data_IF_603767196748
#
_entry.id   IF_603767196748
#
_cell.length_a   1.000
_cell.length_b   1.000
_cell.length_c   1.000
_cell.angle_alpha   90.00
_cell.angle_beta   90.00
_cell.angle_gamma   90.00
#
_symmetry.space_group_name_H-M   'P 1'
#
loop_
_entity.id
_entity.type
_entity.pdbx_description
1 polymer ?
#
# COMPACT_ATOMS: atom_id res chain seq x y z
N UNK A 1 10.01 1.05 -15.17
CA UNK A 1 9.75 3.00 -14.78
C UNK A 1 7.99 2.86 -15.37
N UNK A 2 7.66 3.09 -14.01
CA UNK A 2 6.44 3.57 -14.58
C UNK A 2 5.77 4.15 -15.74
N UNK A 3 5.13 3.96 -16.41
CA UNK A 3 4.27 4.74 -17.96
C UNK A 3 3.24 5.03 -17.55
N UNK A 4 2.79 6.01 -17.72
CA UNK A 4 1.72 7.30 -17.27
C UNK A 4 0.78 6.93 -18.26
N UNK A 5 1.47 7.51 -19.38
CA UNK A 5 0.84 7.36 -20.80
C UNK A 5 0.31 5.72 -21.69
N UNK A 6 0.69 4.73 -20.78
CA UNK A 6 0.46 3.43 -21.14
C UNK A 6 -0.99 3.26 -20.15
N UNK A 7 -1.61 1.69 -20.35
CA UNK A 7 -2.82 1.78 -19.81
C UNK A 7 -2.00 0.79 -18.15
N UNK A 8 -2.59 1.58 -17.15
CA UNK A 8 -2.10 0.80 -15.77
C UNK A 8 -3.03 0.18 -15.31
N UNK A 9 -2.52 -1.02 -14.81
CA UNK A 9 -3.40 -1.62 -13.65
C UNK A 9 -2.65 -1.49 -12.41
N UNK A 10 -3.56 -1.39 -11.48
CA UNK A 10 -3.52 -1.48 -10.12
C UNK A 10 -3.70 -2.59 -9.37
N UNK A 11 -2.92 -3.54 -8.52
CA UNK A 11 -3.60 -4.76 -8.27
C UNK A 11 -3.16 -4.64 -6.92
N UNK A 12 -4.33 -4.74 -5.98
CA UNK A 12 -4.60 -4.84 -4.47
C UNK A 12 -4.57 -6.51 -4.39
N UNK A 13 -3.56 -6.50 -3.32
CA UNK A 13 -3.32 -7.71 -3.12
C UNK A 13 -3.88 -8.32 -1.34
N UNK A 14 -5.07 -9.41 -1.70
CA UNK A 14 -5.99 -9.27 -0.47
C UNK A 14 -5.67 -10.20 0.52
N UNK A 15 -5.97 -10.73 1.77
CA UNK A 15 -6.11 -11.24 2.58
C UNK A 15 -7.39 -11.03 3.23
N UNK A 16 -7.63 -12.11 4.22
CA UNK A 16 -8.71 -11.79 5.33
C UNK A 16 -8.25 -11.02 6.53
N UNK A 17 -9.21 -10.60 7.53
CA UNK A 17 -8.80 -9.46 8.12
C UNK A 17 -8.11 -8.10 8.02
N UNK A 18 -7.97 -7.90 6.05
CA UNK A 18 -7.22 -6.20 5.64
C UNK A 18 -7.93 -5.54 6.69
N UNK A 19 -7.53 -4.27 6.85
CA UNK A 19 -8.38 -3.09 7.61
C UNK A 19 -8.95 -2.28 6.17
N UNK A 20 -10.22 -2.05 6.23
CA UNK A 20 -11.07 -1.69 5.25
C UNK A 20 -10.24 -0.19 4.67
N UNK A 21 -10.02 0.16 5.49
CA UNK A 21 -10.02 1.60 4.65
C UNK A 21 -8.29 2.25 4.22
N UNK A 22 -7.40 0.86 4.46
CA UNK A 22 -6.27 0.82 3.88
C UNK A 22 -6.47 0.35 2.37
N UNK A 23 -7.69 0.03 2.11
CA UNK A 23 -8.00 -0.41 0.35
C UNK A 23 -8.70 0.75 -0.09
N UNK A 24 -9.61 0.88 0.42
CA UNK A 24 -10.82 1.64 0.06
C UNK A 24 -10.38 3.39 0.04
N UNK A 25 -9.69 3.69 1.36
CA UNK A 25 -9.15 5.41 1.13
C UNK A 25 -8.35 5.34 -0.55
N UNK A 26 -6.76 4.56 -0.72
CA UNK A 26 -6.32 4.79 -2.01
C UNK A 26 -7.14 4.13 -2.89
N UNK A 27 -7.77 3.59 -3.37
CA UNK A 27 -8.74 3.50 -4.28
C UNK A 27 -9.45 4.02 -5.04
N UNK A 28 -9.95 5.02 -3.59
CA UNK A 28 -10.67 6.16 -3.99
C UNK A 28 -10.36 7.22 -4.70
N UNK A 29 -8.95 7.28 -4.37
CA UNK A 29 -8.23 8.31 -5.19
C UNK A 29 -7.84 7.85 -6.57
N UNK A 30 -6.89 6.57 -6.42
CA UNK A 30 -6.48 5.85 -7.59
C UNK A 30 -7.37 5.44 -9.18
N UNK A 31 -8.86 4.90 -8.39
CA UNK A 31 -9.60 4.28 -9.64
C UNK A 31 -9.69 5.57 -10.25
N UNK A 32 -9.39 6.68 -10.19
CA UNK A 32 -10.08 8.23 -10.85
C UNK A 32 -9.45 8.37 -11.98
N UNK A 33 -7.97 7.89 -11.82
CA UNK A 33 -6.66 8.29 -12.45
C UNK A 33 -7.11 8.05 -13.41
N UNK A 34 -6.93 8.41 -14.83
CA UNK A 34 -6.70 8.20 -16.44
C UNK A 34 -6.14 6.89 -16.84
N UNK A 35 -6.94 6.23 -17.56
CA UNK A 35 -5.53 5.50 -18.12
C UNK A 35 -5.42 4.00 -17.17
N UNK A 36 -5.97 3.99 -16.02
CA UNK A 36 -6.17 3.06 -14.82
C UNK A 36 -7.34 2.51 -14.70
N UNK A 37 -6.89 1.05 -14.72
CA UNK A 37 -7.81 -0.14 -14.31
C UNK A 37 -7.30 -0.46 -12.85
N UNK A 38 -8.52 -0.97 -11.83
CA UNK A 38 -7.83 -1.13 -10.28
C UNK A 38 -8.49 -3.19 -10.97
N UNK A 39 -7.97 -3.58 -10.02
CA UNK A 39 -8.18 -5.25 -10.23
C UNK A 39 -7.39 -5.63 -8.40
N UNK A 40 -8.50 -6.80 -8.12
CA UNK A 40 -8.59 -7.80 -7.16
C UNK A 40 -7.98 -9.20 -6.77
N UNK A 41 -7.27 -9.09 -6.41
CA UNK A 41 -6.55 -10.72 -6.08
C UNK A 41 -6.13 -11.44 -4.66
N UNK A 42 -6.55 -12.60 -4.61
CA UNK A 42 -5.92 -12.88 -3.28
C UNK A 42 -5.49 -14.21 -3.84
N UNK A 43 -4.77 -15.16 -2.87
CA UNK A 43 -3.90 -16.26 -2.94
C UNK A 43 -4.72 -17.23 -4.21
N UNK A 44 -5.69 -17.51 -3.26
CA UNK A 44 -6.48 -18.31 -4.20
C UNK A 44 -7.71 -17.90 -4.84
N UNK A 45 -8.35 -16.60 -4.79
CA UNK A 45 -9.78 -16.32 -5.16
C UNK A 45 -10.36 -16.30 -4.50
N UNK A 46 -11.91 -15.84 -4.71
CA UNK A 46 -12.94 -15.97 -4.13
C UNK A 46 -13.44 -14.36 -3.21
N UNK A 47 -14.24 -14.66 -2.73
CA UNK A 47 -14.70 -13.63 -1.34
C UNK A 47 -13.20 -13.38 -0.25
N UNK A 48 -12.88 -12.19 0.01
CA UNK A 48 -12.23 -12.06 1.02
C UNK A 48 -12.84 -11.26 2.02
N UNK A 49 -12.90 -11.00 2.87
CA UNK A 49 -13.38 -10.51 4.40
C UNK A 49 -12.26 -9.25 4.85
N UNK A 50 -12.70 -8.27 5.04
CA UNK A 50 -12.45 -7.00 5.39
C UNK A 50 -12.63 -7.37 6.99
N UNK A 51 -11.36 -6.76 7.83
CA UNK A 51 -11.62 -6.43 9.70
C UNK A 51 -12.84 -5.87 9.98
N UNK A 52 -13.56 -5.28 9.16
CA UNK A 52 -14.79 -4.33 9.42
C UNK A 52 -15.91 -5.54 8.62
N UNK A 53 -16.08 -6.07 7.61
CA UNK A 53 -16.85 -7.16 7.46
C UNK A 53 -17.17 -6.99 6.06
N UNK A 54 -16.89 -5.60 5.49
CA UNK A 54 -16.59 -5.82 4.12
C UNK A 54 -16.26 -7.05 3.23
N UNK A 55 -16.81 -7.55 2.33
CA UNK A 55 -16.39 -8.72 1.18
C UNK A 55 -16.21 -7.99 -0.03
N UNK A 56 -15.39 -8.24 -0.48
CA UNK A 56 -14.46 -8.45 -1.54
C UNK A 56 -14.06 -9.44 -2.77
N UNK A 57 -14.99 -10.11 -3.98
CA UNK A 57 -14.74 -10.84 -4.72
C UNK A 57 -13.31 -10.39 -5.61
N UNK A 58 -12.61 -11.86 -5.67
CA UNK A 58 -10.87 -11.52 -5.93
C UNK A 58 -10.90 -12.70 -6.87
N UNK A 59 -9.68 -12.24 -7.99
CA UNK A 59 -9.35 -13.00 -8.39
C UNK A 59 -8.28 -14.05 -7.82
N UNK A 60 -7.78 -15.24 -8.50
CA UNK A 60 -6.69 -16.04 -8.32
C UNK A 60 -5.66 -15.26 -8.63
N UNK A 61 -4.73 -14.98 -7.64
CA UNK A 61 -3.27 -14.11 -7.94
C UNK A 61 -2.54 -15.41 -9.24
N UNK A 62 -1.89 -14.82 -9.86
CA UNK A 62 -1.07 -15.44 -10.97
C UNK A 62 0.47 -15.04 -11.09
N UNK A 63 -0.07 -14.13 -11.71
CA UNK A 63 1.31 -13.16 -12.02
C UNK A 63 0.46 -11.43 -12.14
N UNK A 64 1.89 -10.24 -12.05
CA UNK A 64 1.03 -9.42 -12.92
C UNK A 64 0.99 -8.58 -14.12
N UNK A 65 0.04 -7.86 -14.44
CA UNK A 65 0.76 -7.62 -15.89
C UNK A 65 1.89 -6.61 -16.25
N UNK A 66 2.15 -6.33 -17.42
CA UNK A 66 3.24 -4.96 -17.61
C UNK A 66 2.37 -3.82 -16.91
N UNK A 67 3.53 -2.76 -16.43
CA UNK A 67 2.68 -1.22 -15.99
C UNK A 67 1.82 -1.37 -14.95
N UNK A 68 2.25 -2.30 -13.65
CA UNK A 68 1.79 -2.45 -12.75
C UNK A 68 2.04 -2.10 -11.59
N UNK A 69 0.76 -1.68 -10.66
CA UNK A 69 1.44 -0.68 -9.13
C UNK A 69 0.77 -2.07 -8.07
N UNK A 70 1.45 -2.53 -7.15
CA UNK A 70 0.87 -3.04 -6.30
C UNK A 70 0.30 -2.80 -5.28
N UNK A 71 -0.76 -2.80 -4.71
CA UNK A 71 -1.60 -1.98 -3.42
C UNK A 71 -1.71 -3.12 -2.38
N UNK A 72 -1.04 -3.00 -1.00
CA UNK A 72 -0.95 -4.03 -0.19
C UNK A 72 -1.27 -3.35 1.27
N UNK A 73 -2.34 -3.66 1.43
CA UNK A 73 -3.07 -3.07 2.82
C UNK A 73 -2.56 -3.79 3.95
N UNK A 74 -2.77 -3.05 5.13
CA UNK A 74 -2.76 -3.54 6.07
C UNK A 74 -3.88 -4.35 7.16
N UNK A 75 -3.87 -4.39 8.34
CA UNK A 75 -5.04 -5.07 8.70
C UNK A 75 -4.53 -5.92 9.90
N UNK A 76 -5.42 -6.71 10.57
CA UNK A 76 -4.96 -7.33 12.05
C UNK A 76 -4.61 -9.14 11.18
N UNK A 77 -5.01 -9.16 9.66
CA UNK A 77 -4.82 -10.04 9.11
C UNK A 77 -2.94 -10.65 8.33
N UNK A 78 -2.78 -9.08 8.69
CA UNK A 78 -0.98 -9.18 8.64
C UNK A 78 -0.03 -9.92 9.52
N UNK A 79 -0.72 -10.50 10.75
CA UNK A 79 -0.18 -11.40 11.90
C UNK A 79 0.01 -12.78 11.61
N UNK A 80 -1.27 -13.08 10.75
CA UNK A 80 -1.15 -14.43 10.19
C UNK A 80 -0.16 -14.84 8.54
N UNK A 81 -0.48 -13.78 7.66
CA UNK A 81 0.51 -13.45 6.93
C UNK A 81 2.12 -13.71 6.98
N UNK A 82 2.62 -13.21 7.52
CA UNK A 82 3.95 -12.79 8.15
C UNK A 82 4.62 -14.18 8.45
N UNK A 83 3.43 -15.04 8.46
CA UNK A 83 4.28 -16.80 8.88
C UNK A 83 3.25 -17.28 7.89
N UNK A 84 2.79 -17.31 6.68
CA UNK A 84 2.26 -17.96 5.85
C UNK A 84 3.12 -18.11 4.72
N UNK A 85 4.16 -18.93 4.29
CA UNK A 85 5.45 -19.20 3.58
C UNK A 85 4.98 -19.13 1.82
N UNK A 86 3.17 -19.36 1.71
CA UNK A 86 2.86 -19.66 0.63
C UNK A 86 2.24 -18.56 0.25
N UNK A 87 1.92 -17.25 0.84
CA UNK A 87 0.99 -16.22 0.67
C UNK A 87 2.64 -15.25 0.69
N UNK A 88 3.72 -15.33 1.56
CA UNK A 88 4.94 -15.31 1.17
C UNK A 88 6.09 -14.81 -0.10
N UNK A 89 5.38 -16.46 -0.49
CA UNK A 89 6.50 -16.48 -1.55
C UNK A 89 5.58 -16.00 -2.99
N UNK A 90 3.92 -15.96 -2.79
CA UNK A 90 3.21 -15.17 -3.78
C UNK A 90 3.42 -13.98 -4.10
N UNK A 91 3.75 -12.96 -2.98
CA UNK A 91 3.67 -12.04 -2.64
C UNK A 91 5.41 -11.17 -3.19
N UNK A 92 6.00 -12.24 -2.82
CA UNK A 92 7.39 -11.86 -3.25
C UNK A 92 7.45 -11.72 -5.23
N UNK A 93 6.97 -12.66 -5.35
CA UNK A 93 6.40 -12.60 -7.15
C UNK A 93 5.95 -11.49 -7.33
N UNK A 94 4.55 -11.13 -6.63
CA UNK A 94 4.12 -9.53 -6.80
C UNK A 94 5.08 -8.33 -7.21
N UNK A 95 5.54 -8.51 -5.96
CA UNK A 95 6.59 -7.35 -5.66
C UNK A 95 7.75 -7.22 -6.65
N UNK A 96 8.56 -8.83 -7.05
CA UNK A 96 9.43 -8.62 -8.36
C UNK A 96 8.44 -8.21 -9.96
N UNK A 97 7.42 -8.01 -9.95
CA UNK A 97 6.88 -8.38 -11.35
C UNK A 97 6.05 -6.61 -11.62
N UNK A 98 6.01 -5.54 -10.10
CA UNK A 98 5.29 -4.35 -10.04
C UNK A 98 6.25 -3.77 -10.42
N UNK A 99 6.10 -2.64 -10.98
CA UNK A 99 6.42 -1.28 -11.30
C UNK A 99 6.89 -0.36 -9.74
N UNK A 100 5.68 -0.15 -9.15
CA UNK A 100 5.72 0.45 -8.08
C UNK A 100 4.80 -0.65 -6.96
N UNK A 101 4.82 -0.66 -5.29
CA UNK A 101 4.33 -1.15 -4.52
C UNK A 101 3.97 0.07 -3.33
N UNK A 102 2.77 -0.08 -3.16
CA UNK A 102 2.20 1.11 -2.29
C UNK A 102 1.63 -0.14 -1.23
N UNK A 103 2.56 0.25 0.15
CA UNK A 103 1.92 -0.84 1.34
C UNK A 103 1.48 0.75 2.50
N UNK A 104 0.31 0.25 2.64
CA UNK A 104 -0.26 0.93 3.92
C UNK A 104 -0.35 0.38 5.04
N UNK A 105 -0.43 1.08 6.27
CA UNK A 105 -0.48 0.33 7.40
C UNK A 105 0.53 -0.67 7.74
N UNK A 106 0.08 -1.52 8.68
CA UNK A 106 1.19 -2.78 8.99
C UNK A 106 1.26 -3.89 7.48
N UNK A 107 1.17 -3.14 6.02
CA UNK A 107 1.63 -4.06 5.02
C UNK A 107 3.19 -4.23 5.07
N UNK A 108 3.79 -3.19 5.63
CA UNK A 108 5.33 -2.96 5.33
C UNK A 108 6.02 -4.22 6.36
N UNK A 109 5.38 -4.89 7.21
CA UNK A 109 5.78 -5.89 7.59
C UNK A 109 5.72 -6.94 6.66
N UNK A 110 4.53 -7.24 5.68
CA UNK A 110 4.94 -8.44 4.82
C UNK A 110 6.18 -8.04 4.02
N UNK A 111 6.74 -6.96 3.36
CA UNK A 111 7.88 -6.63 2.56
C UNK A 111 9.04 -6.63 3.16
N UNK A 112 9.03 -6.55 4.41
CA UNK A 112 9.84 -6.57 5.60
C UNK A 112 10.08 -8.26 5.59
N UNK A 113 9.08 -8.84 6.15
CA UNK A 113 9.07 -9.79 6.53
C UNK A 113 9.88 -10.50 5.02
N UNK A 114 9.74 -10.49 3.41
CA UNK A 114 10.14 -11.04 2.57
C UNK A 114 11.69 -10.12 2.17
N UNK A 115 12.12 -9.44 2.96
CA UNK A 115 13.92 -8.44 2.65
C UNK A 115 13.36 -7.65 1.75
N UNK A 116 12.55 -7.07 0.93
CA UNK A 116 12.49 -6.01 0.51
C UNK A 116 12.57 -4.81 0.65
N UNK A 117 12.83 -4.40 1.94
CA UNK A 117 12.32 -3.18 2.47
C UNK A 117 13.94 -2.33 3.11
N UNK A 118 14.58 -4.14 3.24
CA UNK A 118 16.21 -4.13 3.62
C UNK A 118 17.32 -2.90 2.98
N UNK A 119 17.59 -2.55 4.06
CA UNK A 119 18.62 -0.85 3.86
C UNK A 119 17.67 0.33 3.34
N UNK A 120 16.54 0.14 2.94
CA UNK A 120 15.64 1.00 2.34
C UNK A 120 15.10 2.02 3.69
N UNK A 121 14.29 3.15 3.64
CA UNK A 121 13.86 4.24 4.35
C UNK A 121 12.28 3.75 4.47
N UNK A 122 11.66 3.55 5.65
CA UNK A 122 10.14 2.81 5.48
C UNK A 122 10.25 3.56 6.66
N UNK A 123 8.30 3.21 6.51
CA UNK A 123 7.13 3.56 7.51
C UNK A 123 5.64 2.77 7.92
N UNK A 124 5.67 2.64 8.79
CA UNK A 124 4.15 1.74 9.12
C UNK A 124 3.17 2.26 9.99
N UNK A 125 2.16 1.98 10.37
CA UNK A 125 1.03 2.23 11.54
C UNK A 125 1.92 2.51 12.83
N UNK A 126 1.83 3.72 13.49
CA UNK A 126 2.58 3.92 14.33
C UNK A 126 2.52 3.16 15.79
N UNK A 127 1.37 2.82 16.10
CA UNK A 127 0.97 1.60 17.46
C UNK A 127 1.17 0.39 17.15
N UNK A 128 1.93 0.25 15.74
CA UNK A 128 2.57 -1.34 15.57
C UNK A 128 4.15 -1.02 15.02
N UNK A 129 4.53 0.17 15.18
CA UNK A 129 5.69 0.46 14.60
C UNK A 129 6.77 -0.90 15.13
N UNK A 130 6.82 -0.91 16.33
CA UNK A 130 7.80 -1.80 16.96
C UNK A 130 8.10 -3.24 16.74
N UNK A 131 6.38 -3.53 16.50
CA UNK A 131 6.08 -5.19 16.11
C UNK A 131 6.68 -5.08 14.97
N UNK A 132 6.40 -4.14 13.52
CA UNK A 132 6.57 -4.50 12.35
C UNK A 132 8.28 -4.16 11.76
N UNK A 133 8.74 -3.22 12.66
CA UNK A 133 10.62 -3.15 12.89
C UNK A 133 10.76 -4.37 13.46
N UNK A 134 10.37 -5.32 13.81
CA UNK A 134 10.89 -6.94 14.47
C UNK A 134 10.81 -7.68 13.20
N UNK A 135 10.49 -7.63 12.09
CA UNK A 135 10.19 -9.06 10.82
C UNK A 135 11.57 -8.13 10.37
N UNK A 136 12.37 -7.22 9.94
CA UNK A 136 13.84 -6.48 9.68
C UNK A 136 14.00 -5.36 10.06
N UNK A 137 15.37 -5.73 11.01
CA UNK A 137 16.31 -4.92 11.52
C UNK A 137 16.92 -3.62 11.00
N UNK A 138 17.40 -4.29 9.59
CA UNK A 138 17.81 -3.44 8.44
C UNK A 138 17.25 -2.54 7.88
N UNK A 139 15.63 -2.60 7.71
CA UNK A 139 15.13 -1.16 7.40
C UNK A 139 15.38 0.11 7.92
N UNK A 140 15.51 1.05 7.73
CA UNK A 140 15.64 2.47 7.94
C UNK A 140 14.36 3.01 8.33
N UNK A 141 14.08 2.94 9.31
CA UNK A 141 12.30 3.13 9.84
C UNK A 141 12.28 4.30 10.07
N UNK A 142 11.42 5.34 9.64
CA UNK A 142 11.25 6.45 10.01
C UNK A 142 9.91 6.52 10.51
N UNK A 143 10.31 7.22 11.86
CA UNK A 143 8.70 7.20 12.67
C UNK A 143 7.97 8.72 12.70
N UNK A 144 8.54 9.17 12.34
CA UNK A 144 7.69 10.51 12.03
C UNK A 144 7.35 10.78 10.87
N UNK A 145 7.80 10.28 9.99
CA UNK A 145 6.44 10.42 8.28
C UNK A 145 5.53 9.43 8.49
N UNK A 146 4.60 10.69 7.66
CA UNK A 146 3.16 9.97 7.27
C UNK A 146 4.00 8.81 6.25
N UNK A 147 4.19 8.97 5.04
CA UNK A 147 4.58 8.07 3.96
C UNK A 147 6.17 8.45 4.18
N UNK A 148 6.97 7.35 3.50
CA UNK A 148 7.97 7.51 2.78
C UNK A 148 7.97 6.57 1.58
N UNK A 149 8.95 7.38 0.50
CA UNK A 149 9.17 6.63 -0.83
C UNK A 149 10.89 6.74 -0.80
N UNK A 150 11.10 5.29 -1.12
CA UNK A 150 12.23 4.64 -1.32
C UNK A 150 12.18 3.73 -2.83
N UNK A 151 12.83 4.04 -3.60
CA UNK A 151 13.24 3.67 -4.98
C UNK A 151 11.65 3.32 -5.59
N UNK A 152 11.07 1.98 -5.87
CA UNK A 152 9.88 1.52 -5.98
C UNK A 152 8.56 1.61 -4.82
N UNK A 153 9.10 1.89 -3.80
CA UNK A 153 8.15 1.80 -2.51
C UNK A 153 7.70 2.99 -2.13
N UNK A 154 6.51 2.79 -1.89
CA UNK A 154 5.87 4.03 -0.98
C UNK A 154 5.10 3.15 0.14
N UNK A 155 5.40 3.56 1.19
CA UNK A 155 5.17 3.09 2.83
C UNK A 155 4.51 3.94 3.66
N UNK A 156 3.09 3.84 3.71
CA UNK A 156 2.28 5.09 4.64
C UNK A 156 2.50 4.27 6.05
N UNK A 157 2.20 5.35 7.07
CA UNK A 157 1.34 5.24 8.59
C UNK A 157 0.30 4.30 8.43
N UNK A 158 -0.43 4.66 9.43
CA UNK A 158 -1.76 3.69 9.62
C UNK A 158 -3.25 4.35 9.02
N UNK A 159 -4.09 3.70 8.46
CA UNK A 159 -5.21 4.17 8.28
C UNK A 159 -5.36 5.01 7.19
N UNK A 160 -6.39 6.20 7.94
CA UNK A 160 -5.79 7.67 6.74
C UNK A 160 -4.79 8.05 6.41
N UNK A 161 -3.28 7.58 6.25
CA UNK A 161 -1.92 7.71 5.79
C UNK A 161 -2.24 7.42 4.70
N UNK A 162 -2.59 5.99 4.39
CA UNK A 162 -2.58 5.80 3.24
C UNK A 162 -3.75 6.82 1.87
N UNK A 163 -4.42 7.01 2.33
CA UNK A 163 -5.13 8.32 1.67
C UNK A 163 -4.25 9.67 0.97
N UNK A 164 -3.19 9.92 2.04
CA UNK A 164 -2.38 11.00 1.93
C UNK A 164 -1.37 10.51 1.05
N UNK A 165 -0.65 9.36 1.06
CA UNK A 165 0.02 8.59 0.70
C UNK A 165 -0.13 8.70 -1.28
N UNK A 166 -1.32 7.96 -0.96
CA UNK A 166 -2.16 7.88 -2.51
C UNK A 166 -2.02 9.99 -3.32
N UNK A 167 -2.33 10.51 -2.66
CA UNK A 167 -2.57 11.70 -3.25
C UNK A 167 -1.07 12.44 -3.50
N UNK A 168 -0.43 12.14 -2.30
CA UNK A 168 1.31 11.97 -2.74
C UNK A 168 1.74 11.48 -3.80
N UNK A 169 1.39 10.17 -4.37
CA UNK A 169 1.69 9.66 -5.51
C UNK A 169 1.51 9.86 -6.44
N UNK A 170 -0.09 10.29 -6.61
CA UNK A 170 -0.76 10.81 -7.60
C UNK A 170 0.14 12.31 -8.20
N UNK A 171 0.41 13.00 -7.20
CA UNK A 171 1.73 14.53 -7.69
C UNK A 171 2.53 14.27 -7.93
N UNK A 172 3.74 13.16 -7.76
CA UNK A 172 4.56 12.32 -7.72
C UNK A 172 4.14 12.61 -9.33
N UNK A 173 3.28 11.48 -9.84
CA UNK A 173 3.45 11.16 -11.76
C UNK A 173 2.21 12.01 -12.14
N UNK A 174 1.22 12.06 -12.07
CA UNK A 174 0.32 13.32 -12.72
C UNK A 174 0.40 14.73 -12.08
N UNK A 175 1.32 15.15 -11.29
CA UNK A 175 0.96 16.69 -10.93
C UNK A 175 0.54 16.78 -9.83
N UNK A 176 0.97 17.73 -8.59
CA UNK A 176 0.23 18.41 -7.84
C UNK A 176 -0.95 18.85 -8.42
N UNK A 177 -1.80 19.45 -9.01
CA UNK A 177 -2.73 20.31 -9.66
C UNK A 177 -3.79 18.82 -9.40
N UNK A 178 -3.55 17.92 -9.87
CA UNK A 178 -4.58 16.57 -10.27
C UNK A 178 -4.81 16.41 -8.74
N UNK A 179 -3.93 16.11 -7.89
CA UNK A 179 -3.88 15.37 -6.30
C UNK A 179 -4.57 16.37 -5.68
N UNK A 180 -4.19 17.36 -5.83
CA UNK A 180 -5.48 18.56 -5.59
C UNK A 180 -6.40 19.05 -5.72
N UNK A 181 -6.75 18.63 -6.69
CA UNK A 181 -8.07 18.74 -7.62
C UNK A 181 -9.63 17.22 -7.16
N UNK A 182 -8.35 15.96 -6.75
CA UNK A 182 -9.57 14.81 -6.11
C UNK A 182 -9.48 14.65 -4.82
N UNK A 183 -8.41 15.43 -4.08
CA UNK A 183 -8.90 15.78 -2.76
C UNK A 183 -9.92 16.95 -2.35
N UNK A 184 -9.89 17.85 -3.24
CA UNK A 184 -11.11 18.92 -3.16
C UNK A 184 -12.63 18.03 -3.62
N UNK A 185 -12.57 17.47 -4.60
CA UNK A 185 -13.73 16.26 -5.21
C UNK A 185 -14.28 15.50 -3.82
N UNK A 186 -13.28 14.27 -3.36
CA UNK A 186 -13.86 13.83 -1.80
C UNK A 186 -13.51 14.48 -0.37
N UNK A 187 -14.21 15.77 -0.84
CA UNK A 187 -14.17 16.71 0.28
C UNK A 187 -13.02 16.91 1.34
N UNK A 188 -11.73 16.14 1.16
CA UNK A 188 -10.68 15.27 1.73
C UNK A 188 -9.43 16.64 2.07
N UNK A 189 -9.48 16.80 3.16
CA UNK A 189 -8.08 17.80 3.76
C UNK A 189 -6.63 16.92 3.43
N UNK A 190 -5.86 16.89 2.86
CA UNK A 190 -5.04 16.40 2.04
C UNK A 190 -3.74 16.81 3.25
N UNK A 191 -3.22 15.71 3.95
CA UNK A 191 -1.72 15.75 4.90
C UNK A 191 -0.82 15.39 3.95
N UNK A 192 -0.63 17.03 3.06
CA UNK A 192 0.61 16.64 2.15
C UNK A 192 1.95 16.13 2.89
N UNK A 193 2.38 16.74 3.73
CA UNK A 193 3.59 16.39 4.40
C UNK A 193 4.17 15.30 4.65
N UNK A 194 4.90 14.56 3.80
CA UNK A 194 5.39 13.32 4.12
C UNK A 194 5.82 13.22 5.17
N UNK A 195 6.76 13.81 5.60
CA UNK A 195 8.16 13.98 6.80
C UNK A 195 7.20 13.84 8.47
N UNK A 196 5.69 14.45 8.16
CA UNK A 196 5.55 15.05 9.70
C UNK A 196 4.28 14.38 9.79
N UNK A 197 4.10 13.13 10.82
CA UNK A 197 2.56 12.16 11.21
C UNK A 197 2.12 13.18 12.44
N UNK A 198 0.74 13.48 12.62
CA UNK A 198 0.63 13.99 13.63
C UNK A 198 0.18 12.76 15.15
N UNK A 199 0.70 11.76 14.73
CA UNK A 199 0.21 10.05 15.40
C UNK A 199 1.64 9.51 15.70
N UNK A 200 2.87 10.31 15.37
CA UNK A 200 4.31 10.15 15.37
C UNK A 200 4.35 10.52 17.10
N UNK A 201 4.70 9.63 18.00
CA UNK A 201 5.55 10.01 19.16
C UNK A 201 6.17 11.06 19.00
N UNK A 202 5.94 12.42 19.91
CA UNK A 202 7.23 13.57 20.37
C UNK A 202 8.30 12.93 20.78
#
# INVERSE_FOLDING_TARGET
MLKIEQPITIISFLFDDFETLDLMGPVEFLATLPNVETKYVSLAGGLISSRQGFQIMTDNFKSLPPNSILLLPGGRGVRKMVEDKVFLSSLEKAVQQAELVLSICTGAALLAQIGHLKGRKATSNKLALSWVASHDREVLWQEQARWVVDGKFYTSSGVSAGMDMSLGFVADFWGQDLAEELAKKAEYVWQNKADQDPFSSK
#
